data_IF_534617704147
#
_entry.id   IF_534617704147
#
_cell.length_a   1.000
_cell.length_b   1.000
_cell.length_c   1.000
_cell.angle_alpha   90.00
_cell.angle_beta   90.00
_cell.angle_gamma   90.00
#
_symmetry.space_group_name_H-M   'P 1'
#
loop_
_entity.id
_entity.type
_entity.pdbx_description
1 polymer ?
#
# COMPACT_ATOMS: atom_id res chain seq x y z
N UNK A 1 -9.61 7.23 55.93
CA UNK A 1 -9.58 5.89 55.01
C UNK A 1 -10.26 6.47 54.14
N UNK A 2 -9.28 6.78 52.55
CA UNK A 2 -9.76 6.98 51.33
C UNK A 2 -9.97 5.46 50.57
N UNK A 3 -10.59 5.21 50.09
CA UNK A 3 -11.34 4.50 49.15
C UNK A 3 -10.57 4.51 47.72
N UNK A 4 -9.64 3.66 47.53
CA UNK A 4 -8.80 3.90 46.70
C UNK A 4 -9.89 3.12 45.50
N UNK A 5 -10.31 3.68 44.28
CA UNK A 5 -10.85 3.24 43.42
C UNK A 5 -10.15 2.47 42.36
N UNK A 6 -10.23 1.15 42.59
CA UNK A 6 -9.96 0.03 41.89
C UNK A 6 -10.40 0.26 40.04
N UNK A 7 -8.81 0.78 39.68
CA UNK A 7 -10.04 0.45 37.58
C UNK A 7 -9.82 -0.50 37.28
N UNK A 8 -10.99 -1.34 37.38
CA UNK A 8 -11.06 -3.01 37.05
C UNK A 8 -9.86 -2.88 35.76
N UNK A 9 -9.36 -4.09 35.75
CA UNK A 9 -8.27 -4.37 34.52
C UNK A 9 -9.19 -4.74 32.88
N UNK A 10 -9.25 -3.84 32.32
CA UNK A 10 -9.16 -3.77 30.92
C UNK A 10 -9.27 -5.35 30.45
N UNK A 11 -10.68 -5.27 30.52
CA UNK A 11 -10.46 -7.27 29.66
C UNK A 11 -10.29 -6.42 27.72
N UNK A 12 -9.41 -7.57 27.64
CA UNK A 12 -8.59 -7.33 26.32
C UNK A 12 -10.20 -7.73 25.18
N UNK A 13 -10.30 -7.03 24.37
CA UNK A 13 -11.33 -6.42 23.36
C UNK A 13 -11.32 -7.55 22.13
N UNK A 14 -12.32 -8.64 22.28
CA UNK A 14 -12.57 -9.19 21.21
C UNK A 14 -11.99 -8.53 19.96
N UNK A 15 -11.48 -9.35 18.46
CA UNK A 15 -11.03 -8.70 17.55
C UNK A 15 -12.44 -8.22 16.59
N UNK A 16 -13.60 -8.88 17.03
CA UNK A 16 -14.99 -8.20 16.08
C UNK A 16 -15.38 -7.14 17.06
N UNK A 17 -15.03 -6.24 18.34
CA UNK A 17 -15.00 -5.39 18.92
C UNK A 17 -14.04 -4.55 18.51
N UNK A 18 -13.11 -4.53 18.56
CA UNK A 18 -11.87 -3.95 17.76
C UNK A 18 -11.99 -3.52 16.33
N UNK A 19 -12.65 -4.45 15.52
CA UNK A 19 -12.84 -4.06 14.54
C UNK A 19 -14.23 -3.30 14.20
N UNK A 20 -15.03 -3.24 15.60
CA UNK A 20 -16.67 -2.69 15.23
C UNK A 20 -16.24 -1.05 15.85
N UNK A 21 -15.34 -0.86 16.68
CA UNK A 21 -14.60 0.26 17.75
C UNK A 21 -13.92 1.09 16.14
N UNK A 22 -12.91 0.51 15.84
CA UNK A 22 -12.70 0.87 14.59
C UNK A 22 -12.91 1.46 12.95
N UNK A 23 -14.26 0.97 13.08
CA UNK A 23 -15.64 1.63 11.83
C UNK A 23 -15.89 2.68 12.89
N UNK A 24 -16.21 2.92 14.15
CA UNK A 24 -16.75 3.26 14.90
C UNK A 24 -18.72 3.12 14.73
N UNK A 25 -18.58 1.57 15.07
CA UNK A 25 -19.80 1.16 15.16
C UNK A 25 -20.30 0.25 16.00
N UNK A 26 -21.29 0.43 16.66
CA UNK A 26 -21.72 -0.52 17.99
C UNK A 26 -22.71 -2.07 17.30
N UNK A 27 -22.68 -2.64 16.02
CA UNK A 27 -22.67 -3.39 15.23
C UNK A 27 -22.29 -3.45 13.68
N UNK A 28 -22.57 -4.44 13.09
CA UNK A 28 -22.42 -4.36 11.85
C UNK A 28 -23.30 -3.73 11.21
N UNK A 29 -23.30 -3.36 10.03
CA UNK A 29 -24.22 -2.52 9.04
C UNK A 29 -24.59 -3.14 7.64
N UNK A 30 -25.88 -2.94 7.01
CA UNK A 30 -26.01 -3.26 5.71
C UNK A 30 -24.99 -2.30 4.72
N UNK A 31 -24.68 -3.32 3.57
CA UNK A 31 -24.14 -2.80 2.71
C UNK A 31 -24.86 -1.04 2.11
N UNK A 32 -25.93 -1.02 2.52
CA UNK A 32 -26.93 0.38 2.05
C UNK A 32 -26.96 1.39 3.54
N UNK A 33 -26.43 0.65 4.61
CA UNK A 33 -26.33 1.74 5.94
C UNK A 33 -25.22 2.13 5.34
N UNK A 34 -24.19 1.77 5.09
CA UNK A 34 -22.46 2.14 5.27
C UNK A 34 -22.09 2.99 4.24
N UNK A 35 -22.98 3.06 3.04
CA UNK A 35 -22.53 3.88 1.85
C UNK A 35 -23.60 4.65 1.30
N UNK A 36 -25.07 3.93 1.07
CA UNK A 36 -25.76 4.57 0.50
C UNK A 36 -26.62 3.60 -0.65
N UNK A 37 -27.61 3.54 -0.87
CA UNK A 37 -28.16 2.96 -2.79
C UNK A 37 -27.67 3.54 -3.50
N UNK A 38 -27.29 4.59 -3.51
CA UNK A 38 -26.67 6.04 -4.47
C UNK A 38 -25.38 5.96 -5.00
N UNK A 39 -24.53 4.68 -4.30
CA UNK A 39 -23.10 5.29 -4.15
C UNK A 39 -22.88 3.72 -4.93
N UNK A 40 -23.21 2.39 -4.82
CA UNK A 40 -23.37 1.79 -6.00
C UNK A 40 -23.86 2.06 -7.42
N UNK A 41 -24.87 2.70 -7.58
CA UNK A 41 -25.34 3.38 -9.05
C UNK A 41 -24.06 3.95 -9.36
N UNK A 42 -23.55 3.28 -10.74
CA UNK A 42 -21.95 3.84 -11.03
C UNK A 42 -20.67 3.46 -10.92
N UNK A 43 -20.97 2.29 -9.74
CA UNK A 43 -19.32 1.86 -9.21
C UNK A 43 -19.43 0.88 -10.45
N UNK A 44 -17.91 0.93 -10.30
CA UNK A 44 -16.97 -0.06 -11.45
C UNK A 44 -16.01 -1.06 -10.78
N UNK A 45 -15.85 -2.04 -10.92
CA UNK A 45 -14.71 -3.11 -10.74
C UNK A 45 -13.76 -2.62 -11.42
N UNK A 46 -12.70 -2.02 -10.52
CA UNK A 46 -11.31 -1.63 -11.05
C UNK A 46 -10.20 -2.67 -11.07
N UNK A 47 -10.33 -3.95 -9.66
CA UNK A 47 -9.06 -4.47 -9.54
C UNK A 47 -10.05 -5.92 -8.17
N UNK A 48 -9.18 -6.89 -8.43
CA UNK A 48 -9.05 -7.89 -7.46
C UNK A 48 -7.84 -8.76 -6.95
N UNK A 49 -8.19 -8.83 -5.66
CA UNK A 49 -7.39 -10.47 -4.92
C UNK A 49 -7.87 -10.96 -4.18
N UNK A 50 -6.50 -12.23 -4.26
CA UNK A 50 -7.01 -13.17 -3.32
C UNK A 50 -8.48 -13.17 -2.78
N UNK A 51 -8.05 -12.23 -1.39
CA UNK A 51 -9.48 -12.15 -0.40
C UNK A 51 -10.21 -11.20 -0.66
N UNK A 52 -10.61 -10.73 -1.93
CA UNK A 52 -11.76 -9.57 -2.13
C UNK A 52 -11.78 -8.84 -3.14
N UNK A 53 -12.49 -8.04 -3.34
CA UNK A 53 -13.07 -6.98 -4.54
C UNK A 53 -12.83 -5.70 -4.47
N UNK A 54 -12.14 -4.92 -5.12
CA UNK A 54 -12.15 -3.67 -5.64
C UNK A 54 -13.00 -2.89 -6.93
N UNK A 55 -13.59 -2.12 -6.02
CA UNK A 55 -14.27 -0.99 -6.85
C UNK A 55 -14.62 0.71 -6.85
N UNK A 56 -14.65 0.95 -8.08
CA UNK A 56 -14.59 2.66 -7.97
C UNK A 56 -16.32 3.06 -7.56
N UNK A 57 -16.09 4.27 -6.54
CA UNK A 57 -17.68 4.74 -6.29
C UNK A 57 -17.30 5.95 -6.41
N UNK A 58 -18.56 6.58 -7.44
CA UNK A 58 -18.82 8.35 -7.77
C UNK A 58 -19.60 8.64 -6.64
N UNK A 59 -19.07 10.08 -6.23
CA UNK A 59 -19.42 11.19 -5.43
C UNK A 59 -19.30 12.61 -5.93
N UNK A 60 -20.49 12.85 -6.59
CA UNK A 60 -20.45 13.99 -7.17
C UNK A 60 -18.77 14.83 -8.36
N UNK A 61 -17.89 15.04 -7.70
CA UNK A 61 -16.59 15.43 -8.66
C UNK A 61 -15.87 14.47 -8.58
N UNK A 62 -16.08 14.02 -7.57
CA UNK A 62 -14.79 12.78 -6.31
C UNK A 62 -15.07 11.65 -6.67
N UNK A 63 -14.00 10.65 -6.55
CA UNK A 63 -13.98 9.27 -6.68
C UNK A 63 -13.50 8.41 -5.19
N UNK A 64 -13.83 7.26 -5.12
CA UNK A 64 -13.42 6.60 -4.15
C UNK A 64 -13.36 4.85 -4.18
N UNK A 65 -12.25 4.66 -3.79
CA UNK A 65 -12.14 2.86 -4.05
C UNK A 65 -12.63 2.08 -2.73
N UNK A 66 -13.62 1.39 -2.82
CA UNK A 66 -13.84 0.00 -1.86
C UNK A 66 -13.23 -0.97 -1.93
N UNK A 67 -11.97 -1.78 -1.19
CA UNK A 67 -12.31 -2.85 -1.16
C UNK A 67 -13.18 -3.57 0.12
N UNK A 68 -13.61 -4.99 -0.74
CA UNK A 68 -14.67 -5.51 0.37
C UNK A 68 -13.82 -7.29 0.17
N UNK A 69 -13.69 -7.25 1.45
CA UNK A 69 -13.14 -8.63 1.97
C UNK A 69 -14.17 -9.24 2.80
N UNK A 70 -14.65 -10.78 2.41
CA UNK A 70 -15.27 -11.43 3.23
C UNK A 70 -14.54 -11.91 4.53
N UNK A 71 -15.33 -12.15 5.33
CA UNK A 71 -14.82 -12.67 6.48
C UNK A 71 -15.50 -13.42 7.39
N UNK A 72 -15.10 -13.89 8.65
CA UNK A 72 -15.72 -15.01 9.30
C UNK A 72 -16.89 -16.25 8.82
N UNK A 73 -16.54 -16.24 7.71
CA UNK A 73 -17.43 -17.57 6.52
C UNK A 73 -16.60 -18.64 6.50
N UNK A 74 -17.50 -19.99 6.37
CA UNK A 74 -16.92 -21.04 6.80
C UNK A 74 -16.93 -21.71 5.87
N UNK A 75 -16.57 -21.18 4.17
CA UNK A 75 -16.48 -21.89 3.00
C UNK A 75 -15.39 -21.27 1.98
N UNK A 76 -14.55 -21.50 1.62
CA UNK A 76 -13.83 -21.17 0.51
C UNK A 76 -14.15 -19.94 -0.10
N UNK A 77 -13.45 -19.33 -0.76
CA UNK A 77 -13.55 -17.84 -1.88
C UNK A 77 -12.08 -17.74 -2.24
N UNK A 78 -12.13 -17.96 -3.70
CA UNK A 78 -11.29 -17.88 -4.34
C UNK A 78 -9.96 -19.23 -4.14
N UNK A 79 -10.54 -20.00 -3.79
CA UNK A 79 -9.26 -20.84 -3.37
C UNK A 79 -9.30 -21.27 -1.96
N UNK A 80 -9.00 -19.92 -1.37
CA UNK A 80 -8.97 -19.42 0.41
C UNK A 80 -10.19 -19.46 1.49
N UNK A 81 -9.65 -19.95 2.69
CA UNK A 81 -10.76 -19.62 3.93
C UNK A 81 -10.95 -18.06 3.52
N UNK A 82 -11.86 -17.94 3.79
CA UNK A 82 -12.07 -16.53 4.60
C UNK A 82 -11.36 -15.90 5.79
N UNK A 83 -10.39 -15.10 6.21
CA UNK A 83 -9.87 -14.31 7.08
C UNK A 83 -11.03 -14.38 8.56
N UNK A 84 -10.43 -14.99 9.76
CA UNK A 84 -11.53 -14.16 10.68
C UNK A 84 -11.12 -13.10 11.00
N UNK A 85 -12.25 -12.24 12.20
CA UNK A 85 -11.60 -10.69 12.63
C UNK A 85 -10.11 -10.72 12.71
N UNK A 86 -9.79 -11.30 13.70
CA UNK A 86 -8.51 -11.70 14.15
C UNK A 86 -7.31 -11.54 12.89
N UNK A 87 -7.51 -11.93 11.84
CA UNK A 87 -6.52 -12.19 10.85
C UNK A 87 -6.61 -11.42 9.83
N UNK A 88 -7.28 -10.34 9.94
CA UNK A 88 -7.92 -9.29 8.80
C UNK A 88 -7.63 -7.85 9.91
N UNK A 89 -7.71 -7.72 11.20
CA UNK A 89 -7.27 -6.33 11.90
C UNK A 89 -6.16 -6.24 11.74
N UNK A 90 -4.87 -6.95 11.12
CA UNK A 90 -3.94 -6.08 11.41
C UNK A 90 -3.76 -5.05 9.99
N UNK A 91 -4.56 -5.96 8.65
CA UNK A 91 -4.47 -4.96 7.87
C UNK A 91 -4.92 -3.48 8.15
N UNK A 92 -6.33 -3.87 8.90
CA UNK A 92 -7.20 -2.43 9.31
C UNK A 92 -6.04 -1.64 9.74
N UNK A 93 -5.29 -2.06 11.18
CA UNK A 93 -4.72 -1.17 11.37
C UNK A 93 -3.78 -0.35 11.06
N UNK A 94 -2.64 -1.88 10.43
CA UNK A 94 -1.88 -0.72 9.48
C UNK A 94 -2.39 0.22 8.33
N UNK A 95 -3.19 0.03 7.64
CA UNK A 95 -3.83 1.15 6.77
C UNK A 95 -4.16 2.17 7.76
N UNK A 96 -5.10 2.30 8.61
CA UNK A 96 -4.82 3.24 9.46
C UNK A 96 -3.72 3.66 9.69
N UNK A 97 -2.83 3.64 10.32
CA UNK A 97 -1.42 3.99 10.96
C UNK A 97 -0.80 4.58 9.65
N UNK A 98 -0.89 3.98 8.47
CA UNK A 98 0.16 4.64 7.30
C UNK A 98 -0.54 5.83 6.47
N UNK A 99 -2.35 5.49 6.70
CA UNK A 99 -3.10 7.06 6.43
C UNK A 99 -2.58 8.29 6.95
N UNK A 100 -2.75 7.96 8.42
CA UNK A 100 -2.27 8.79 9.36
C UNK A 100 -0.90 9.43 9.22
N UNK A 101 0.04 9.09 8.30
CA UNK A 101 1.58 9.47 8.15
C UNK A 101 1.78 10.67 6.92
N UNK A 102 0.57 11.26 6.81
CA UNK A 102 0.28 12.60 6.14
C UNK A 102 0.18 13.62 6.55
N UNK A 103 -0.13 13.60 8.40
CA UNK A 103 0.01 14.82 9.02
C UNK A 103 1.41 15.14 9.35
N UNK A 104 1.53 16.37 9.42
CA UNK A 104 2.83 16.88 9.18
C UNK A 104 3.16 17.17 10.69
N UNK A 105 2.51 17.30 11.68
CA UNK A 105 2.75 17.20 13.22
C UNK A 105 3.47 16.28 13.58
N UNK A 106 4.13 14.91 12.56
CA UNK A 106 4.88 13.81 13.12
C UNK A 106 6.56 13.98 13.02
N UNK A 107 6.86 13.71 13.81
CA UNK A 107 8.56 13.32 13.71
C UNK A 107 9.07 13.17 11.97
N UNK A 108 8.22 12.21 11.50
CA UNK A 108 8.05 11.56 9.94
C UNK A 108 6.96 11.75 9.36
N UNK A 109 7.00 11.96 8.34
CA UNK A 109 5.30 12.30 7.35
C UNK A 109 5.42 12.82 6.08
N UNK A 110 4.55 11.60 5.33
CA UNK A 110 4.58 11.93 3.78
C UNK A 110 3.06 11.49 3.39
N UNK A 111 2.44 12.14 2.36
CA UNK A 111 1.40 11.64 2.15
C UNK A 111 0.98 10.84 1.14
N UNK A 112 2.17 9.63 0.98
CA UNK A 112 2.52 8.80 0.14
C UNK A 112 1.60 6.99 -0.21
N UNK A 113 1.29 7.53 1.17
CA UNK A 113 0.55 6.23 2.07
C UNK A 113 -1.07 6.59 1.37
N UNK A 114 -2.07 5.67 0.81
CA UNK A 114 -3.63 5.86 -0.02
C UNK A 114 -4.58 6.27 1.75
N UNK A 115 -4.84 7.47 1.27
CA UNK A 115 -5.67 7.69 2.70
C UNK A 115 -6.86 6.77 2.81
N UNK A 116 -7.02 6.08 4.03
CA UNK A 116 -8.66 5.69 4.37
C UNK A 116 -8.98 6.75 4.49
N UNK A 117 -10.11 6.58 4.06
CA UNK A 117 -11.37 7.53 4.62
C UNK A 117 -12.31 7.18 5.38
N UNK A 118 -12.90 5.60 5.85
CA UNK A 118 -13.32 4.79 6.32
C UNK A 118 -13.47 3.50 6.22
N UNK A 119 -13.47 2.73 7.23
CA UNK A 119 -13.54 1.35 7.72
C UNK A 119 -15.03 1.10 7.93
N UNK A 120 -15.85 0.01 7.51
CA UNK A 120 -17.04 -0.41 7.77
C UNK A 120 -17.35 -2.04 8.01
N UNK A 121 -17.40 -2.58 9.19
CA UNK A 121 -18.24 -4.04 9.69
C UNK A 121 -19.41 -3.93 9.03
N UNK A 122 -19.57 -4.96 7.85
CA UNK A 122 -21.03 -5.43 7.15
C UNK A 122 -21.53 -6.24 7.22
N UNK A 123 -22.63 -6.74 7.38
CA UNK A 123 -23.43 -7.89 7.28
C UNK A 123 -24.46 -7.93 6.56
N UNK A 124 -24.31 -8.88 5.63
CA UNK A 124 -25.84 -8.94 4.62
C UNK A 124 -24.96 -9.93 3.06
N UNK A 125 -26.26 -9.63 2.08
CA UNK A 125 -25.98 -10.08 0.86
C UNK A 125 -25.09 -9.39 0.28
N UNK A 126 -23.99 -10.01 -0.94
CA UNK A 126 -23.46 -9.07 -1.86
C UNK A 126 -24.34 -8.24 -2.29
N UNK A 127 -24.01 -6.96 -2.73
CA UNK A 127 -25.00 -6.22 -3.69
C UNK A 127 -25.23 -6.87 -5.58
N UNK A 128 -26.30 -6.34 -5.53
CA UNK A 128 -26.32 -6.85 -6.80
C UNK A 128 -25.85 -6.18 -7.85
N UNK A 129 -26.03 -4.82 -7.90
CA UNK A 129 -25.25 -3.50 -8.39
C UNK A 129 -23.46 -3.93 -8.70
N UNK A 130 -22.99 -4.38 -7.64
CA UNK A 130 -21.70 -5.05 -7.57
C UNK A 130 -20.92 -6.13 -8.11
N UNK A 131 -22.48 -7.05 -8.08
CA UNK A 131 -22.17 -8.59 -8.79
C UNK A 131 -22.40 -8.40 -10.51
N UNK A 132 -23.05 -7.04 -10.87
CA UNK A 132 -23.27 -6.71 -12.01
C UNK A 132 -22.19 -6.40 -12.92
N UNK A 133 -21.27 -5.37 -11.85
CA UNK A 133 -19.89 -4.88 -12.52
C UNK A 133 -18.66 -6.14 -12.13
N UNK A 134 -18.62 -6.99 -11.51
CA UNK A 134 -17.89 -8.10 -11.31
C UNK A 134 -18.26 -8.99 -12.71
N UNK A 135 -19.80 -9.28 -13.28
CA UNK A 135 -19.64 -9.59 -14.74
C UNK A 135 -18.98 -9.07 -15.91
N UNK A 136 -19.50 -7.61 -15.59
CA UNK A 136 -18.18 -6.84 -16.59
C UNK A 136 -17.04 -7.28 -16.49
N UNK A 137 -16.75 -6.77 -15.86
CA UNK A 137 -14.78 -7.10 -15.48
C UNK A 137 -14.27 -8.46 -15.94
N UNK A 138 -14.89 -9.64 -15.10
CA UNK A 138 -15.06 -10.92 -15.70
C UNK A 138 -14.92 -10.95 -17.25
N UNK A 139 -15.62 -10.46 -17.64
CA UNK A 139 -16.06 -10.44 -19.63
C UNK A 139 -15.06 -9.65 -20.68
N UNK A 140 -14.28 -8.62 -19.73
CA UNK A 140 -13.33 -7.57 -20.03
C UNK A 140 -11.77 -8.42 -19.64
N UNK A 141 -11.89 -8.64 -18.96
CA UNK A 141 -10.51 -8.76 -18.38
C UNK A 141 -10.28 -10.43 -17.52
N UNK A 142 -11.28 -11.26 -17.81
CA UNK A 142 -11.67 -12.78 -17.46
C UNK A 142 -10.76 -12.84 -15.75
N UNK A 143 -11.58 -12.76 -14.97
CA UNK A 143 -11.56 -12.86 -13.74
C UNK A 143 -10.94 -13.68 -12.91
N UNK A 144 -10.03 -13.81 -12.45
CA UNK A 144 -9.48 -14.85 -11.37
C UNK A 144 -9.81 -15.65 -10.45
N UNK A 145 -10.99 -14.32 -9.96
CA UNK A 145 -11.66 -15.03 -8.78
C UNK A 145 -12.85 -15.44 -8.97
N UNK A 146 -13.32 -15.95 -8.04
CA UNK A 146 -15.13 -16.41 -8.63
C UNK A 146 -15.90 -15.41 -8.18
N UNK A 147 -17.02 -16.08 -8.69
CA UNK A 147 -18.28 -14.57 -8.79
C UNK A 147 -18.89 -14.55 -7.16
N UNK A 148 -19.09 -13.72 -6.49
CA UNK A 148 -19.54 -13.16 -5.50
C UNK A 148 -20.82 -13.65 -4.60
N UNK A 149 -21.40 -14.54 -5.36
CA UNK A 149 -22.73 -14.97 -5.47
C UNK A 149 -23.44 -15.77 -4.39
N UNK A 150 -22.71 -16.52 -4.00
CA UNK A 150 -22.79 -17.20 -2.85
C UNK A 150 -23.48 -17.00 -1.46
N UNK A 151 -22.91 -15.58 -1.50
CA UNK A 151 -23.10 -15.04 0.17
C UNK A 151 -24.18 -14.79 0.62
N UNK A 152 -24.67 -15.48 2.07
CA UNK A 152 -25.65 -15.36 2.42
C UNK A 152 -26.18 -13.72 3.23
N UNK A 153 -27.24 -14.27 4.16
CA UNK A 153 -27.60 -12.67 4.64
C UNK A 153 -27.06 -12.19 6.18
N UNK A 154 -26.52 -13.31 6.40
CA UNK A 154 -25.14 -13.27 7.89
C UNK A 154 -24.00 -13.48 7.06
N UNK A 155 -23.91 -13.59 6.00
CA UNK A 155 -22.37 -13.29 5.84
C UNK A 155 -21.84 -11.90 6.42
N UNK A 156 -20.49 -12.05 6.96
CA UNK A 156 -19.47 -10.97 7.54
C UNK A 156 -19.12 -10.14 6.46
N UNK A 157 -18.35 -8.90 6.21
CA UNK A 157 -17.33 -8.26 5.58
C UNK A 157 -16.60 -7.21 6.10
N UNK A 158 -15.49 -7.08 6.00
CA UNK A 158 -14.78 -5.82 6.60
C UNK A 158 -15.09 -4.76 4.79
N UNK A 159 -15.01 -3.76 5.25
CA UNK A 159 -15.33 -3.14 3.68
C UNK A 159 -14.21 -1.92 3.96
N UNK A 160 -12.92 -1.49 3.48
CA UNK A 160 -12.28 -0.74 3.27
C UNK A 160 -12.51 0.80 2.20
N UNK A 161 -12.47 1.91 2.71
CA UNK A 161 -12.91 2.98 1.82
C UNK A 161 -11.52 3.93 1.90
N UNK A 162 -10.94 3.74 0.64
CA UNK A 162 -10.04 4.54 0.61
C UNK A 162 -10.24 6.11 -0.88
N UNK A 163 -9.45 7.18 -0.35
CA UNK A 163 -9.37 7.86 -1.30
C UNK A 163 -8.98 7.05 -2.94
N UNK A 164 -8.94 8.10 -4.03
CA UNK A 164 -8.92 7.33 -5.10
C UNK A 164 -7.45 8.06 -5.55
N UNK A 165 -6.49 6.49 -5.77
CA UNK A 165 -4.86 6.93 -5.72
C UNK A 165 -4.61 6.56 -7.26
N UNK A 166 -5.76 6.60 -8.72
CA UNK A 166 -6.00 6.50 -10.21
C UNK A 166 -5.43 4.51 -10.17
N UNK A 167 -4.61 4.87 -10.79
CA UNK A 167 -4.15 3.34 -12.02
C UNK A 167 -2.84 2.27 -11.17
N UNK A 168 -2.81 1.20 -11.18
CA UNK A 168 -2.34 0.43 -10.86
C UNK A 168 -0.42 1.03 -12.08
N UNK A 169 0.46 1.12 -10.95
CA UNK A 169 1.71 0.91 -12.19
C UNK A 169 1.94 -0.12 -13.00
N UNK A 170 1.68 -0.96 -12.86
CA UNK A 170 1.53 -2.41 -13.74
C UNK A 170 0.75 -2.01 -14.70
N UNK A 171 -0.98 -1.25 -14.93
CA UNK A 171 -1.09 -0.80 -15.72
C UNK A 171 -1.16 0.42 -16.43
N UNK A 172 -0.46 1.12 -15.57
CA UNK A 172 -0.26 3.04 -15.82
C UNK A 172 1.33 2.84 -17.05
N UNK A 173 1.24 3.41 -18.13
CA UNK A 173 1.62 4.06 -19.01
C UNK A 173 2.76 5.26 -18.73
N UNK A 174 3.98 5.20 -17.96
CA UNK A 174 5.49 5.69 -17.80
C UNK A 174 4.99 6.75 -19.11
N UNK A 175 5.43 7.82 -19.14
CA UNK A 175 5.62 8.96 -20.63
C UNK A 175 7.12 9.14 -20.70
N UNK A 176 7.42 9.61 -19.32
CA UNK A 176 9.22 9.69 -19.31
C UNK A 176 10.16 8.80 -18.06
N UNK A 177 11.54 9.26 -18.32
CA UNK A 177 12.06 8.36 -17.60
C UNK A 177 12.21 9.10 -16.23
N UNK A 178 12.26 10.72 -16.25
CA UNK A 178 11.72 11.85 -15.15
C UNK A 178 11.13 11.44 -14.22
N UNK A 179 9.34 10.57 -14.71
CA UNK A 179 8.80 10.51 -14.38
C UNK A 179 8.80 9.23 -13.36
N UNK A 180 9.01 8.01 -14.18
CA UNK A 180 9.86 6.60 -13.83
C UNK A 180 10.48 7.09 -12.38
N UNK A 181 11.65 8.06 -12.18
CA UNK A 181 12.45 8.77 -11.19
C UNK A 181 11.71 9.15 -10.21
N UNK A 182 10.76 9.68 -10.64
CA UNK A 182 10.10 10.88 -9.61
C UNK A 182 9.51 9.60 -8.49
N UNK A 183 8.79 8.30 -10.01
CA UNK A 183 8.28 7.55 -9.21
C UNK A 183 9.03 6.60 -7.44
N UNK A 184 9.60 6.17 -7.75
CA UNK A 184 11.10 5.66 -7.38
C UNK A 184 11.15 6.35 -6.01
N UNK A 185 11.54 7.63 -5.93
CA UNK A 185 11.94 8.36 -5.29
C UNK A 185 10.85 8.97 -4.28
N UNK A 186 9.42 8.82 -4.40
CA UNK A 186 8.14 9.04 -3.64
C UNK A 186 7.96 8.01 -2.68
N UNK A 187 8.29 6.56 -3.49
CA UNK A 187 7.98 5.83 -2.67
C UNK A 187 8.89 5.11 -1.93
N UNK A 188 10.05 5.35 -2.51
CA UNK A 188 11.28 5.25 -1.38
C UNK A 188 11.43 6.34 -0.23
N UNK A 189 10.69 7.94 -0.30
CA UNK A 189 10.25 8.18 0.49
C UNK A 189 9.43 7.94 1.55
N UNK A 190 8.38 7.30 1.35
CA UNK A 190 7.49 6.99 1.89
C UNK A 190 7.61 5.84 3.13
N UNK A 191 8.72 4.85 2.02
CA UNK A 191 8.75 3.56 3.29
C UNK A 191 9.84 4.20 4.19
N UNK A 192 10.82 5.40 3.62
CA UNK A 192 11.46 5.17 5.07
C UNK A 192 11.03 6.41 5.61
N UNK A 193 10.22 7.30 5.69
CA UNK A 193 9.03 7.64 6.79
C UNK A 193 8.59 6.54 7.57
N UNK A 194 8.06 5.38 6.71
CA UNK A 194 6.97 4.74 7.61
C UNK A 194 8.18 3.55 8.26
N UNK A 195 9.27 3.27 7.83
CA UNK A 195 10.16 2.97 8.67
C UNK A 195 10.87 3.51 10.06
N UNK A 196 10.85 4.63 9.91
CA UNK A 196 11.19 5.75 10.55
C UNK A 196 10.00 5.79 12.03
N UNK A 197 8.74 6.11 11.30
CA UNK A 197 7.97 6.29 12.33
C UNK A 197 7.51 5.04 13.28
N UNK A 198 7.24 3.69 12.70
CA UNK A 198 6.35 2.81 12.96
C UNK A 198 7.44 1.48 12.52
N UNK A 199 8.95 1.80 12.21
CA UNK A 199 9.37 0.24 12.08
C UNK A 199 8.12 -0.87 10.92
N UNK A 200 8.18 0.07 9.70
CA UNK A 200 6.96 -0.57 8.32
C UNK A 200 7.89 -1.57 8.05
N UNK A 201 7.41 -2.62 7.49
CA UNK A 201 7.60 -3.56 6.48
C UNK A 201 6.33 -3.58 5.04
N UNK A 202 6.58 -3.10 4.24
CA UNK A 202 5.27 -3.41 3.16
C UNK A 202 5.37 -4.91 2.84
N UNK A 203 6.58 -5.78 2.37
CA UNK A 203 6.63 -7.12 2.60
C UNK A 203 5.65 -7.47 1.30
N UNK A 204 4.69 -6.64 0.13
CA UNK A 204 3.96 -7.25 -0.51
C UNK A 204 4.10 -6.06 -1.80
N UNK A 205 5.02 -5.16 -2.12
CA UNK A 205 4.99 -3.96 -2.73
C UNK A 205 5.68 -4.36 -4.22
N UNK A 206 5.36 -5.03 -4.72
CA UNK A 206 4.79 -5.60 -6.32
C UNK A 206 3.70 -4.33 -7.12
N UNK A 207 4.95 -3.86 -8.57
CA UNK A 207 3.65 -2.74 -9.20
C UNK A 207 2.32 -2.63 -8.84
N UNK A 208 1.92 -3.62 -8.61
CA UNK A 208 0.09 -3.42 -8.77
C UNK A 208 -0.14 -2.44 -7.40
N UNK A 209 0.68 -2.90 -6.33
CA UNK A 209 0.75 -2.30 -5.26
C UNK A 209 0.76 -0.31 -5.11
N UNK A 210 1.35 0.38 -6.17
CA UNK A 210 1.37 1.19 -6.20
C UNK A 210 0.64 1.85 -7.35
N UNK A 211 -0.46 2.68 -6.86
CA UNK A 211 -1.09 3.35 -7.69
C UNK A 211 -0.34 4.52 -7.82
N UNK A 212 -0.72 5.54 -9.23
CA UNK A 212 -0.02 6.51 -9.58
C UNK A 212 -1.19 7.42 -10.54
N UNK A 213 -1.18 8.48 -10.15
CA UNK A 213 -2.54 9.78 -10.44
C UNK A 213 -1.62 10.94 -10.90
N UNK A 214 -2.31 11.35 -11.68
CA UNK A 214 -1.61 13.11 -11.76
C UNK A 214 -1.46 13.92 -10.85
N UNK A 215 -0.30 14.38 -10.73
CA UNK A 215 -0.24 15.23 -9.33
C UNK A 215 -0.81 16.68 -9.65
N UNK A 216 -1.43 16.95 -8.21
CA UNK A 216 -2.22 18.24 -8.11
C UNK A 216 -0.33 19.46 -8.01
N UNK A 217 0.36 19.05 -7.05
CA UNK A 217 1.38 19.81 -6.80
C UNK A 217 2.61 19.55 -8.16
N UNK A 218 3.66 20.44 -8.02
CA UNK A 218 4.74 20.41 -8.66
C UNK A 218 5.46 19.78 -7.68
N UNK A 219 5.27 19.43 -6.27
CA UNK A 219 6.70 19.23 -5.12
C UNK A 219 5.55 18.74 -4.53
N UNK A 220 6.37 17.15 -4.05
CA UNK A 220 5.68 16.76 -2.49
C UNK A 220 7.00 16.76 -1.63
N UNK A 221 6.00 17.07 -0.33
CA UNK A 221 7.14 17.22 1.06
C UNK A 221 6.91 16.01 1.94
N UNK A 222 8.48 15.53 2.42
CA UNK A 222 8.09 14.42 3.55
C UNK A 222 9.43 14.93 4.37
N UNK A 223 8.86 14.78 5.29
CA UNK A 223 9.65 15.05 6.72
C UNK A 223 10.36 13.95 6.98
N UNK A 224 11.67 13.70 7.51
CA UNK A 224 12.79 12.97 8.35
C UNK A 224 13.28 13.35 9.15
N UNK A 225 13.49 12.46 10.27
CA UNK A 225 14.88 13.05 11.70
C UNK A 225 15.87 13.78 10.68
N UNK A 226 16.26 12.91 9.75
CA UNK A 226 17.72 13.67 8.90
C UNK A 226 17.47 15.32 8.08
N UNK A 227 15.53 16.00 7.72
CA UNK A 227 15.05 16.81 7.44
C UNK A 227 14.45 16.92 6.30
N UNK A 228 13.43 18.49 5.57
CA UNK A 228 12.92 18.11 4.83
C UNK A 228 13.36 18.27 3.66
N UNK A 229 12.40 17.16 2.81
CA UNK A 229 12.57 17.01 1.41
C UNK A 229 11.17 17.13 0.68
N UNK A 230 11.48 18.36 -0.78
CA UNK A 230 11.01 18.16 -1.39
C UNK A 230 11.12 17.24 -2.81
N UNK A 231 10.60 16.83 -3.00
CA UNK A 231 10.35 15.68 -4.19
C UNK A 231 9.36 16.75 -5.74
N UNK A 232 9.98 16.86 -6.50
CA UNK A 232 9.37 17.12 -7.75
C UNK A 232 8.84 15.72 -8.16
N UNK A 233 7.42 15.86 -8.45
CA UNK A 233 6.23 15.07 -8.85
C UNK A 233 6.34 14.51 -10.16
N UNK A 234 7.30 15.26 -11.15
CA UNK A 234 7.20 15.28 -13.11
C UNK A 234 5.71 15.51 -13.23
N UNK A 235 4.62 15.95 -12.69
CA UNK A 235 3.18 15.55 -13.19
C UNK A 235 2.67 14.65 -12.60
N UNK A 236 3.46 13.49 -11.92
CA UNK A 236 2.82 12.22 -11.03
C UNK A 236 2.99 11.85 -9.54
N UNK A 237 1.78 11.62 -9.01
CA UNK A 237 1.82 11.38 -7.55
C UNK A 237 1.30 9.73 -6.92
N UNK A 238 2.65 9.07 -6.81
CA UNK A 238 2.29 7.39 -6.52
C UNK A 238 2.18 7.44 -4.86
N UNK A 239 0.81 5.98 -4.97
CA UNK A 239 0.47 6.35 -3.80
C UNK A 239 1.15 4.31 -3.05
N UNK A 240 1.27 4.26 -2.42
CA UNK A 240 1.31 2.65 -1.61
C UNK A 240 0.50 2.06 -1.20
N UNK A 241 0.07 1.06 -1.87
CA UNK A 241 -1.55 0.61 -1.21
C UNK A 241 -1.23 -1.14 -0.98
N UNK A 242 -2.17 -1.44 0.11
CA UNK A 242 -2.17 -3.18 0.38
C UNK A 242 -1.14 -3.61 1.15
N UNK A 243 -1.98 -3.85 2.43
CA UNK A 243 -0.94 -3.70 3.20
C UNK A 243 -1.29 -5.57 4.23
N UNK A 244 -1.56 -6.22 3.46
CA UNK A 244 -2.62 -7.89 3.28
C UNK A 244 -1.38 -8.43 4.49
N UNK A 245 -0.03 -8.63 3.82
CA UNK A 245 1.16 -8.90 4.37
C UNK A 245 2.37 -8.16 5.22
N UNK A 246 2.22 -6.85 5.53
CA UNK A 246 2.88 -5.61 6.05
C UNK A 246 3.09 -6.05 7.61
N UNK A 247 3.86 -5.37 8.20
CA UNK A 247 4.52 -5.54 9.63
C UNK A 247 4.80 -3.58 9.70
N UNK A 248 4.16 -3.80 11.17
CA UNK A 248 4.81 -2.33 11.83
C UNK A 248 5.07 -2.50 13.60
N UNK A 249 5.48 -1.78 14.34
CA UNK A 249 5.25 -1.40 15.38
C UNK A 249 5.48 -0.26 15.90
N UNK A 250 4.06 0.08 17.10
CA UNK A 250 3.96 1.28 17.50
C UNK A 250 3.54 1.21 18.81
N UNK A 251 4.23 1.91 19.65
CA UNK A 251 4.35 1.70 21.23
C UNK A 251 4.70 0.57 22.10
N UNK A 252 5.81 -0.15 20.85
CA UNK A 252 5.77 -1.37 21.75
C UNK A 252 4.90 -2.42 21.10
N UNK A 253 3.89 -2.50 20.61
CA UNK A 253 2.82 -3.32 20.03
C UNK A 253 3.34 -3.74 18.50
N UNK A 254 3.41 -5.14 18.41
CA UNK A 254 4.20 -5.53 17.00
C UNK A 254 2.84 -6.02 16.36
N UNK A 255 2.24 -5.42 14.56
CA UNK A 255 1.37 -5.81 14.27
C UNK A 255 1.22 -6.44 13.08
N UNK A 256 1.08 -7.18 12.41
CA UNK A 256 2.29 -8.14 11.32
C UNK A 256 0.86 -9.30 10.84
N UNK A 257 1.35 -9.63 9.34
CA UNK A 257 0.17 -10.66 9.37
C UNK A 257 1.90 -11.91 9.32
N UNK A 258 1.30 -13.20 9.79
CA UNK A 258 2.12 -14.23 9.46
C UNK A 258 1.89 -15.60 8.45
N UNK A 259 3.15 -15.23 7.85
CA UNK A 259 2.77 -16.34 6.51
C UNK A 259 3.83 -17.08 6.61
N UNK A 260 3.99 -17.45 8.39
CA UNK A 260 5.21 -18.57 8.59
C UNK A 260 4.92 -20.00 7.83
N UNK A 261 3.96 -20.11 7.59
CA UNK A 261 3.16 -21.73 7.29
C UNK A 261 2.56 -21.69 5.65
N UNK A 262 2.65 -20.10 4.76
CA UNK A 262 2.13 -19.82 3.54
C UNK A 262 3.18 -20.73 2.06
N UNK A 263 2.99 -21.66 2.26
CA UNK A 263 4.09 -22.23 1.54
C UNK A 263 3.91 -22.15 -0.05
N UNK A 264 2.71 -21.92 -0.28
CA UNK A 264 2.50 -21.44 -1.79
C UNK A 264 2.76 -20.02 -2.17
N UNK A 265 2.99 -19.17 -1.18
CA UNK A 265 3.72 -18.01 -0.96
C UNK A 265 4.87 -17.70 -1.84
N UNK A 266 5.81 -19.10 -1.42
CA UNK A 266 7.39 -18.92 -2.09
C UNK A 266 7.48 -19.89 -2.69
N UNK A 267 6.40 -20.27 -3.73
CA UNK A 267 6.60 -21.73 -4.93
C UNK A 267 6.49 -20.86 -5.84
N UNK A 268 6.17 -19.60 -5.98
CA UNK A 268 5.62 -18.52 -7.27
C UNK A 268 6.84 -18.55 -8.23
N UNK A 269 6.48 -18.16 -9.22
CA UNK A 269 7.82 -18.55 -10.65
C UNK A 269 7.45 -17.72 -11.71
N UNK A 270 8.44 -17.27 -12.51
CA UNK A 270 8.15 -16.05 -13.59
C UNK A 270 8.24 -14.67 -13.79
N UNK A 271 8.04 -13.91 -12.70
CA UNK A 271 8.47 -12.77 -12.11
C UNK A 271 9.71 -12.76 -11.06
N UNK A 272 9.72 -10.99 -10.94
CA UNK A 272 11.27 -11.35 -9.86
C UNK A 272 10.50 -11.18 -8.61
N UNK A 273 9.23 -10.64 -8.40
CA UNK A 273 8.03 -10.61 -7.49
C UNK A 273 8.74 -11.76 -6.34
N UNK A 274 8.60 -13.23 -7.06
CA UNK A 274 8.55 -14.14 -6.36
C UNK A 274 10.17 -14.64 -5.93
N UNK A 275 10.52 -13.80 -6.41
CA UNK A 275 11.98 -14.16 -5.50
C UNK A 275 12.18 -13.00 -4.41
N UNK A 276 11.41 -12.12 -4.83
CA UNK A 276 11.79 -11.46 -3.10
C UNK A 276 10.81 -12.08 -1.83
N UNK A 277 9.74 -12.41 -2.32
CA UNK A 277 9.10 -13.34 -1.09
C UNK A 277 10.09 -14.48 -0.86
N UNK A 278 11.05 -15.03 -1.63
CA UNK A 278 12.19 -16.03 -0.93
C UNK A 278 13.64 -15.39 -0.50
N UNK A 279 13.36 -14.23 -0.61
CA UNK A 279 14.80 -13.84 -0.53
C UNK A 279 14.71 -12.92 1.16
N UNK A 280 13.01 -12.37 1.34
CA UNK A 280 12.08 -11.67 2.82
C UNK A 280 12.80 -13.17 3.28
N UNK A 281 11.69 -14.63 3.12
CA UNK A 281 11.89 -15.70 4.10
C UNK A 281 13.36 -16.44 4.54
N UNK A 282 14.47 -15.84 3.60
CA UNK A 282 15.69 -15.92 3.60
C UNK A 282 16.67 -15.26 4.83
N UNK A 283 16.27 -14.13 4.52
CA UNK A 283 16.71 -12.89 5.47
C UNK A 283 16.26 -12.86 6.79
N UNK A 284 14.72 -12.71 7.08
CA UNK A 284 14.41 -13.14 8.13
C UNK A 284 14.44 -14.51 8.59
N UNK A 285 14.57 -15.29 8.36
CA UNK A 285 14.94 -16.90 8.51
C UNK A 285 13.43 -17.48 9.21
N UNK A 286 12.42 -16.99 8.44
CA UNK A 286 11.36 -17.42 8.63
C UNK A 286 10.04 -16.91 9.87
N UNK A 287 10.93 -15.81 10.41
CA UNK A 287 10.72 -15.30 11.56
C UNK A 287 9.93 -13.92 10.75
N UNK A 288 8.31 -13.74 10.48
CA UNK A 288 7.42 -12.70 10.51
C UNK A 288 7.18 -11.49 11.72
N UNK A 289 7.83 -11.34 12.58
CA UNK A 289 7.33 -10.41 13.75
C UNK A 289 8.40 -9.71 14.04
N UNK A 290 9.96 -9.94 13.75
CA UNK A 290 10.91 -9.26 13.57
C UNK A 290 10.62 -8.27 12.82
N UNK A 291 11.49 -6.73 13.24
CA UNK A 291 11.85 -5.96 11.96
C UNK A 291 13.14 -5.52 11.22
N UNK A 292 12.70 -6.16 10.16
CA UNK A 292 13.52 -6.58 9.52
C UNK A 292 13.65 -5.59 7.90
N UNK A 293 14.20 -4.19 8.04
CA UNK A 293 13.73 -3.19 7.18
C UNK A 293 14.61 -4.01 5.73
N UNK A 294 15.27 -4.71 5.66
CA UNK A 294 15.95 -5.11 4.29
C UNK A 294 14.99 -5.27 3.20
N UNK A 295 14.03 -5.79 3.56
CA UNK A 295 12.70 -6.28 3.05
C UNK A 295 11.79 -5.47 2.18
N UNK A 296 12.04 -3.91 2.74
CA UNK A 296 11.66 -2.58 1.89
C UNK A 296 12.55 -2.38 1.24
N UNK A 297 14.31 -2.31 1.28
CA UNK A 297 15.50 -2.06 0.28
C UNK A 297 15.24 -3.36 -0.90
N UNK A 298 14.57 -4.67 -0.29
CA UNK A 298 14.27 -5.65 -1.94
C UNK A 298 13.61 -5.49 -2.66
N UNK A 299 11.97 -4.64 -2.12
CA UNK A 299 11.12 -4.62 -2.84
C UNK A 299 11.39 -2.95 -3.45
N UNK A 300 11.97 -1.79 -3.25
CA UNK A 300 12.49 -0.92 -4.00
C UNK A 300 13.72 -1.24 -5.06
N UNK A 301 14.66 -2.49 -4.86
CA UNK A 301 15.14 -2.84 -5.99
C UNK A 301 14.31 -3.73 -6.95
N UNK A 302 13.24 -4.28 -6.86
CA UNK A 302 12.07 -5.02 -7.44
C UNK A 302 11.87 -3.44 -8.00
N UNK A 303 11.35 -2.60 -7.53
CA UNK A 303 10.71 -1.72 -8.50
C UNK A 303 11.47 -0.57 -9.31
N UNK A 304 12.96 -0.67 -8.71
CA UNK A 304 13.68 -0.21 -9.64
C UNK A 304 14.20 -0.84 -11.47
N UNK A 305 13.98 -2.06 -11.32
CA UNK A 305 14.56 -3.05 -12.03
C UNK A 305 12.67 -2.97 -13.03
N UNK A 306 11.26 -2.85 -12.34
CA UNK A 306 10.02 -2.62 -12.96
C UNK A 306 10.08 -1.10 -13.57
N UNK A 307 10.71 -0.23 -13.18
CA UNK A 307 10.33 1.27 -14.01
C UNK A 307 11.47 1.10 -14.92
N UNK A 308 13.02 0.36 -14.74
CA UNK A 308 14.05 0.60 -16.12
C UNK A 308 13.21 0.05 -16.57
N UNK A 309 12.36 -1.74 -17.05
CA UNK A 309 11.67 -1.89 -18.16
C UNK A 309 10.67 -1.20 -18.65
N UNK A 310 9.96 -0.10 -18.06
CA UNK A 310 8.85 0.53 -18.80
C UNK A 310 10.00 1.58 -19.28
N UNK A 311 10.30 2.21 -18.37
CA UNK A 311 11.13 3.49 -18.90
C UNK A 311 12.42 3.32 -19.56
N UNK A 312 13.03 2.42 -20.05
CA UNK A 312 13.96 2.97 -20.87
C UNK A 312 14.52 3.46 -22.35
N UNK A 313 12.86 2.70 -22.79
CA UNK A 313 13.22 2.99 -24.03
C UNK A 313 12.25 4.21 -24.49
N UNK A 314 12.34 4.97 -23.21
CA UNK A 314 11.74 6.64 -23.57
C UNK A 314 12.81 8.04 -23.18
N UNK A 315 13.97 7.69 -23.34
CA UNK A 315 15.21 8.50 -23.51
C UNK A 315 15.16 9.43 -25.02
N UNK A 316 14.20 10.53 -24.35
CA UNK A 316 14.60 11.59 -25.70
C UNK A 316 15.35 12.57 -25.41
N UNK A 317 15.88 13.16 -24.59
CA UNK A 317 16.34 13.99 -24.14
C UNK A 317 17.67 13.99 -22.57
N UNK A 318 19.17 14.89 -22.93
CA UNK A 318 19.60 14.60 -21.77
C UNK A 318 19.40 14.41 -20.55
N UNK A 319 18.15 15.23 -20.20
CA UNK A 319 17.93 14.78 -18.38
C UNK A 319 16.86 13.65 -18.78
N UNK A 320 16.26 12.79 -19.75
CA UNK A 320 16.10 11.83 -19.35
C UNK A 320 16.86 10.96 -19.38
N UNK A 321 18.03 10.76 -20.35
CA UNK A 321 19.08 10.06 -20.56
C UNK A 321 20.21 10.22 -19.12
N UNK A 322 19.74 10.91 -18.63
CA UNK A 322 20.57 11.11 -16.75
C UNK A 322 19.52 10.49 -16.02
N UNK A 323 18.20 10.35 -16.16
CA UNK A 323 17.22 9.67 -15.09
C UNK A 323 17.83 8.53 -15.24
N UNK A 324 17.48 7.88 -16.92
CA UNK A 324 17.83 6.50 -17.12
C UNK A 324 19.43 5.79 -16.24
N UNK A 325 20.35 6.25 -16.47
CA UNK A 325 21.73 6.50 -15.87
C UNK A 325 21.39 6.17 -14.43
N UNK A 326 20.90 7.47 -13.43
CA UNK A 326 20.84 7.18 -11.94
C UNK A 326 20.38 6.08 -11.76
N UNK A 327 18.83 5.84 -12.56
CA UNK A 327 17.91 4.93 -12.09
C UNK A 327 18.30 2.98 -12.07
N UNK A 328 19.55 3.24 -12.91
CA UNK A 328 20.49 2.14 -13.29
C UNK A 328 21.52 2.11 -12.43
N UNK A 329 22.47 3.08 -12.05
CA UNK A 329 23.45 3.19 -10.69
C UNK A 329 22.97 2.46 -9.98
N UNK A 330 21.58 3.54 -9.68
CA UNK A 330 21.01 2.92 -8.20
C UNK A 330 20.62 1.23 -8.55
N UNK A 331 19.89 0.87 -9.13
CA UNK A 331 19.21 -0.68 -9.49
C UNK A 331 20.71 -1.55 -9.53
N UNK A 332 21.70 -1.38 -9.71
CA UNK A 332 22.49 -2.42 -10.03
C UNK A 332 23.81 -2.21 -8.73
N UNK A 333 23.91 -1.26 -8.66
CA UNK A 333 24.81 -0.78 -7.04
C UNK A 333 24.65 -0.48 -6.14
N UNK A 334 23.85 0.61 -5.86
CA UNK A 334 23.37 1.54 -4.54
C UNK A 334 22.68 0.76 -3.66
N UNK A 335 21.54 0.26 -4.42
CA UNK A 335 20.22 -0.31 -3.55
C UNK A 335 20.63 -1.90 -3.14
N UNK A 336 21.51 -2.39 -3.43
CA UNK A 336 22.26 -4.01 -3.48
C UNK A 336 23.02 -3.64 -1.99
N UNK A 337 23.51 -2.36 -1.49
CA UNK A 337 24.33 -1.78 -0.42
C UNK A 337 23.64 -1.55 0.65
N UNK A 338 22.32 -1.21 0.60
CA UNK A 338 21.65 -0.84 1.28
C UNK A 338 21.11 -1.82 2.25
N UNK A 339 20.32 -1.64 3.87
CA UNK A 339 19.90 -2.62 4.51
C UNK A 339 18.56 -2.29 4.64
N UNK A 340 18.05 -0.76 4.36
CA UNK A 340 16.61 -0.38 5.08
C UNK A 340 16.23 0.53 3.75
N UNK A 341 14.93 1.14 3.51
CA UNK A 341 14.17 1.72 2.80
C UNK A 341 14.77 3.24 3.09
N UNK A 342 15.25 3.75 4.18
CA UNK A 342 16.00 5.12 4.82
C UNK A 342 16.90 5.10 4.15
N UNK A 343 18.04 4.19 3.97
CA UNK A 343 19.52 3.97 3.70
C UNK A 343 19.28 4.15 2.04
N UNK A 344 18.34 3.55 1.17
CA UNK A 344 18.19 3.88 -0.43
C UNK A 344 17.82 5.03 -0.16
N UNK A 345 16.43 5.46 0.31
CA UNK A 345 16.50 6.90 0.22
C UNK A 345 17.20 8.04 0.14
N UNK A 346 18.32 8.14 1.50
CA UNK A 346 19.10 9.35 1.61
C UNK A 346 20.14 8.97 0.35
N UNK A 347 20.59 8.04 0.18
CA UNK A 347 21.46 7.80 -0.69
C UNK A 347 21.29 8.42 -1.97
N UNK A 348 20.06 8.08 -2.65
CA UNK A 348 19.34 8.03 -4.20
C UNK A 348 19.47 9.71 -4.07
N UNK A 349 18.63 10.60 -2.83
CA UNK A 349 18.60 11.66 -3.02
C UNK A 349 19.55 12.71 -2.79
N UNK A 350 20.65 12.03 -2.11
CA UNK A 350 22.25 12.41 -2.16
C UNK A 350 23.13 13.08 -3.18
N UNK A 351 22.81 11.79 -4.60
CA UNK A 351 23.35 11.43 -5.96
C UNK A 351 22.70 13.07 -6.37
N UNK A 352 21.66 13.60 -6.29
CA UNK A 352 21.08 14.90 -6.97
C UNK A 352 21.56 15.93 -6.20
N UNK A 353 21.58 16.13 -5.00
CA UNK A 353 22.34 17.16 -4.29
C UNK A 353 24.51 17.43 -5.26
N UNK A 354 24.92 16.42 -5.45
CA UNK A 354 26.55 16.37 -5.88
C UNK A 354 26.38 17.06 -7.07
N UNK A 355 25.21 16.51 -8.33
CA UNK A 355 25.59 16.77 -9.25
C UNK A 355 25.38 19.00 -9.80
N UNK A 356 23.81 18.98 -8.94
CA UNK A 356 24.10 20.25 -8.67
C UNK A 356 25.08 21.32 -8.03
N UNK A 357 26.09 20.78 -7.59
CA UNK A 357 27.30 21.05 -7.35
C UNK A 357 27.96 20.89 -8.21
N UNK A 358 28.13 19.83 -9.43
CA UNK A 358 29.21 19.86 -9.81
C UNK A 358 29.32 20.42 -11.81
N UNK A 359 27.64 21.10 -11.61
CA UNK A 359 27.31 22.38 -12.74
C UNK A 359 27.29 23.46 -12.62
N UNK A 360 27.89 23.90 -10.93
CA UNK A 360 28.01 25.00 -11.14
C UNK A 360 29.63 25.60 -11.09
N UNK A 361 30.51 25.78 -12.34
CA UNK A 361 31.57 26.47 -12.95
C UNK A 361 31.04 27.54 -12.55
N UNK A 362 32.72 27.77 -11.57
CA UNK A 362 33.34 29.41 -10.70
C UNK A 362 32.94 30.25 -11.94
N UNK A 363 31.94 30.96 -12.49
CA UNK A 363 32.09 32.46 -13.50
C UNK A 363 33.20 32.77 -12.68
N UNK A 364 34.60 33.07 -12.95
CA UNK A 364 35.59 34.18 -12.67
C UNK A 364 34.72 35.23 -13.01
N UNK A 365 34.54 36.13 -11.92
CA UNK A 365 35.75 37.23 -11.85
C UNK A 365 36.62 37.18 -10.34
#
# INVERSE_FOLDING_TARGET
>A
MARKSEIPPRVPLDANEMLLQMCNQDKPLTFKQALGMRAFKGCVKIGEGTYGEVFRIGHGSESSAIKIVPIEGSFPVNGENQKTAAQILPEAIICQELSALSRTDQAASCPNFIEVKRLYYIQGRYPPALLKQWDVYDSERRSENDRPDCFKADQKYLMFQFSDGGMSLEDYEINSATEAKSIFLQVACALAVAETALEFEHRDLHWGNILVAPAQKRHIHCHLPEGHFSLNTNGVFASVIDYTLSRLCKGGAVVFTDVCQEDELFRGVGDYQFDIYRRMKKHNKNDWKSFTPYTNALWLHYLSCKLLEKGCSLARSRQQSSAIAELREWSDTLILQCQSSKDVFLKCIGTQSTQKRAGACPCHR
#
